data_IF_854333749375
#
_entry.id   IF_854333749375
#
_cell.length_a   1.000
_cell.length_b   1.000
_cell.length_c   1.000
_cell.angle_alpha   90.00
_cell.angle_beta   90.00
_cell.angle_gamma   90.00
#
_symmetry.space_group_name_H-M   'P 1'
#
loop_
_entity.id
_entity.type
_entity.pdbx_description
1 polymer ?
#
# COMPACT_ATOMS: atom_id res chain seq x y z
N UNK A 1 26.74 85.07 -53.89
CA UNK A 1 27.79 84.36 -52.84
C UNK A 1 26.68 85.25 -51.69
N UNK A 2 26.01 84.30 -50.82
CA UNK A 2 26.37 82.84 -50.32
C UNK A 2 26.26 83.59 -48.74
N UNK A 3 25.52 83.28 -47.98
CA UNK A 3 24.32 81.96 -47.87
C UNK A 3 23.77 81.82 -46.60
N UNK A 4 22.37 81.16 -46.20
CA UNK A 4 21.67 80.78 -45.49
C UNK A 4 22.81 80.81 -44.04
N UNK A 5 21.96 81.02 -42.91
CA UNK A 5 21.86 79.29 -41.68
C UNK A 5 20.45 79.93 -40.86
N UNK A 6 20.01 79.32 -40.50
CA UNK A 6 18.59 79.15 -39.67
C UNK A 6 19.32 77.64 -38.43
N UNK A 7 18.78 78.22 -37.41
CA UNK A 7 19.19 77.23 -36.27
C UNK A 7 18.48 77.84 -35.05
N UNK A 8 16.73 77.46 -34.72
CA UNK A 8 16.19 75.78 -33.80
C UNK A 8 16.60 76.50 -32.52
N UNK A 9 15.00 77.30 -31.57
CA UNK A 9 15.30 76.66 -30.32
C UNK A 9 15.22 75.26 -29.96
N UNK A 10 15.88 74.55 -28.75
CA UNK A 10 15.94 73.47 -28.20
C UNK A 10 14.61 73.73 -27.32
N UNK A 11 13.68 72.74 -27.08
CA UNK A 11 12.64 72.34 -26.09
C UNK A 11 13.07 70.71 -25.51
N UNK A 12 13.66 70.85 -24.53
CA UNK A 12 13.08 69.49 -23.42
C UNK A 12 12.59 69.03 -23.62
N UNK A 13 12.16 67.90 -23.87
CA UNK A 13 10.93 67.23 -22.90
C UNK A 13 11.46 66.23 -22.40
N UNK A 14 11.26 66.16 -20.89
CA UNK A 14 11.39 65.14 -19.83
C UNK A 14 10.61 63.73 -19.78
N UNK A 15 11.31 62.77 -20.18
CA UNK A 15 10.22 61.42 -20.45
C UNK A 15 10.62 61.10 -18.60
N UNK A 16 9.34 60.86 -18.51
CA UNK A 16 9.24 60.01 -17.17
C UNK A 16 9.30 58.42 -17.39
N UNK A 17 9.93 57.71 -17.19
CA UNK A 17 10.28 56.28 -16.91
C UNK A 17 9.64 55.93 -15.74
N UNK A 18 8.09 55.36 -16.05
CA UNK A 18 7.92 54.78 -14.81
C UNK A 18 8.27 53.39 -14.87
N UNK A 19 9.31 53.00 -13.84
CA UNK A 19 9.56 51.53 -13.56
C UNK A 19 8.67 50.78 -13.42
N UNK A 20 7.86 49.82 -14.20
CA UNK A 20 7.17 48.63 -13.65
C UNK A 20 8.62 48.00 -13.28
N UNK A 21 7.86 47.98 -11.67
CA UNK A 21 8.45 46.61 -11.39
C UNK A 21 8.08 45.36 -11.27
N UNK A 22 9.13 44.13 -12.21
CA UNK A 22 8.46 43.41 -11.93
C UNK A 22 8.06 42.56 -11.01
N UNK A 23 6.68 42.47 -10.21
CA UNK A 23 6.68 41.51 -8.93
C UNK A 23 6.77 39.99 -9.69
N UNK A 24 7.98 39.53 -9.30
CA UNK A 24 8.62 38.54 -9.47
C UNK A 24 7.76 37.84 -8.32
N UNK A 25 7.18 36.86 -8.92
CA UNK A 25 6.12 35.82 -7.75
C UNK A 25 7.31 35.05 -6.92
N UNK A 26 6.99 34.81 -5.46
CA UNK A 26 7.89 34.55 -4.66
C UNK A 26 7.83 33.46 -5.28
N UNK A 27 9.52 32.52 -4.72
CA UNK A 27 9.72 31.08 -4.72
C UNK A 27 8.82 30.50 -4.37
N UNK A 28 8.02 29.56 -4.91
CA UNK A 28 7.13 28.56 -4.72
C UNK A 28 7.70 27.67 -3.29
N UNK A 29 6.95 27.97 -2.35
CA UNK A 29 7.31 27.71 -1.19
C UNK A 29 7.53 25.80 -0.63
N UNK A 30 7.66 25.27 -0.15
CA UNK A 30 7.96 23.89 -0.05
C UNK A 30 6.71 23.41 0.43
N UNK A 31 5.96 22.39 -0.40
CA UNK A 31 4.82 22.14 0.13
C UNK A 31 4.65 21.12 1.34
N UNK A 32 3.95 21.50 2.49
CA UNK A 32 3.91 21.12 3.78
C UNK A 32 3.67 19.42 3.66
N UNK A 33 2.46 18.86 2.37
CA UNK A 33 2.34 17.64 2.80
C UNK A 33 2.48 16.88 1.37
N UNK A 34 3.72 17.43 0.65
CA UNK A 34 4.03 16.51 -0.37
C UNK A 34 5.58 16.93 -0.85
N UNK A 35 5.96 16.28 -1.84
CA UNK A 35 7.53 16.51 -1.57
C UNK A 35 8.48 16.07 -1.28
N UNK A 36 7.86 15.23 0.14
CA UNK A 36 9.46 14.68 0.81
C UNK A 36 9.88 13.95 0.18
N UNK A 37 11.37 13.93 0.39
CA UNK A 37 12.92 12.66 0.08
C UNK A 37 11.96 11.60 0.08
N UNK A 38 12.23 10.89 -1.40
CA UNK A 38 11.70 9.33 -1.43
C UNK A 38 12.88 8.15 0.01
N UNK A 39 11.86 7.03 0.14
CA UNK A 39 12.70 6.54 0.77
C UNK A 39 13.72 5.73 0.40
N UNK A 40 14.69 5.83 0.94
CA UNK A 40 15.58 4.63 -0.05
C UNK A 40 15.08 3.55 0.02
N UNK A 41 15.63 2.85 -1.17
CA UNK A 41 15.32 1.10 -1.65
C UNK A 41 16.18 0.31 -0.57
N UNK A 42 15.01 -0.82 -0.18
CA UNK A 42 16.28 -1.48 0.78
C UNK A 42 17.29 -2.16 0.20
N UNK A 43 18.28 -2.49 0.96
CA UNK A 43 19.49 -2.63 0.41
C UNK A 43 19.89 -4.10 0.22
N UNK A 44 19.04 -4.91 0.79
CA UNK A 44 18.58 -6.62 0.80
C UNK A 44 17.04 -6.99 0.87
N UNK A 45 16.74 -8.06 0.83
CA UNK A 45 15.85 -8.87 1.25
C UNK A 45 16.02 -9.49 2.52
N UNK A 46 15.24 -9.20 3.80
CA UNK A 46 15.76 -9.38 5.07
C UNK A 46 14.81 -10.69 5.13
N UNK A 47 13.70 -11.17 5.17
CA UNK A 47 13.26 -13.01 4.84
C UNK A 47 13.96 -13.63 4.38
N UNK A 48 13.60 -15.07 4.27
CA UNK A 48 13.52 -16.24 3.68
C UNK A 48 12.65 -15.82 2.39
N UNK A 49 13.35 -16.04 1.50
CA UNK A 49 12.05 -15.87 -0.09
C UNK A 49 12.92 -16.71 -1.04
N UNK A 50 11.58 -17.67 -1.58
CA UNK A 50 11.95 -18.38 -2.32
C UNK A 50 12.56 -18.75 -3.58
N UNK A 51 11.98 -17.64 -4.26
CA UNK A 51 12.21 -17.10 -5.74
C UNK A 51 12.96 -16.28 -5.76
N UNK A 52 14.10 -16.03 -4.54
CA UNK A 52 15.00 -14.64 -4.91
C UNK A 52 14.55 -13.96 -4.88
N UNK A 53 15.12 -13.11 -6.35
CA UNK A 53 14.64 -11.57 -6.45
C UNK A 53 13.57 -11.69 -7.30
N UNK A 54 13.44 -12.78 -8.04
CA UNK A 54 12.04 -13.00 -8.94
C UNK A 54 10.45 -12.44 -8.62
N UNK A 55 10.21 -11.87 -9.20
CA UNK A 55 8.82 -11.28 -9.01
C UNK A 55 7.86 -11.84 -10.27
N UNK A 56 7.94 -12.90 -11.31
CA UNK A 56 7.63 -13.27 -11.97
C UNK A 56 6.60 -14.27 -11.45
N UNK A 57 6.13 -15.76 -12.90
CA UNK A 57 5.45 -16.93 -12.55
C UNK A 57 6.84 -17.63 -13.23
N UNK A 58 6.74 -18.81 -12.62
CA UNK A 58 8.01 -19.96 -12.48
C UNK A 58 9.33 -19.13 -11.66
N UNK A 59 10.16 -19.97 -11.87
CA UNK A 59 11.86 -19.38 -11.38
C UNK A 59 12.68 -19.73 -12.39
N UNK A 60 13.66 -18.54 -12.67
CA UNK A 60 14.33 -19.19 -13.46
C UNK A 60 15.49 -19.58 -12.97
N UNK A 61 16.60 -20.44 -13.57
CA UNK A 61 17.45 -20.96 -12.94
C UNK A 61 18.67 -19.68 -12.09
N UNK A 62 18.26 -18.70 -12.38
CA UNK A 62 19.52 -17.46 -11.98
C UNK A 62 18.72 -16.95 -10.90
N UNK A 63 17.81 -16.88 -10.24
CA UNK A 63 17.26 -16.59 -9.38
C UNK A 63 17.39 -17.73 -8.02
N UNK A 64 18.39 -18.30 -7.26
CA UNK A 64 18.62 -19.03 -6.35
C UNK A 64 17.78 -18.38 -5.40
N UNK A 65 16.93 -19.30 -4.67
CA UNK A 65 16.47 -18.82 -2.81
C UNK A 65 17.20 -18.36 -2.12
N UNK A 66 16.76 -17.41 -1.52
CA UNK A 66 17.31 -16.42 -0.09
C UNK A 66 17.37 -17.03 0.89
N UNK A 67 18.64 -17.33 1.61
CA UNK A 67 17.69 -17.63 3.17
C UNK A 67 18.91 -17.64 3.73
N UNK A 68 19.09 -17.42 5.03
CA UNK A 68 20.33 -17.20 6.32
C UNK A 68 20.93 -18.64 6.67
N UNK A 69 19.81 -19.40 6.90
CA UNK A 69 20.08 -21.17 7.30
C UNK A 69 19.09 -21.70 6.63
N UNK A 70 18.03 -23.24 6.52
CA UNK A 70 17.77 -23.59 5.95
C UNK A 70 17.44 -25.38 6.65
N UNK A 71 16.28 -26.42 6.57
CA UNK A 71 16.45 -27.07 6.24
C UNK A 71 16.84 -27.75 7.98
N UNK A 72 16.38 -26.93 8.80
CA UNK A 72 16.75 -27.07 10.72
C UNK A 72 18.01 -26.70 10.94
N UNK A 73 18.58 -26.05 10.31
CA UNK A 73 20.17 -25.21 10.59
C UNK A 73 19.71 -24.10 11.31
N UNK A 74 20.66 -23.50 11.93
CA UNK A 74 20.39 -22.23 12.52
C UNK A 74 21.38 -21.45 12.07
N UNK A 75 21.32 -19.98 11.53
CA UNK A 75 22.35 -19.34 10.97
C UNK A 75 23.30 -19.14 12.23
N UNK A 76 24.49 -19.20 11.56
CA UNK A 76 26.24 -18.53 12.39
C UNK A 76 25.84 -17.25 13.18
N UNK A 77 26.18 -17.60 14.44
CA UNK A 77 26.08 -16.29 15.39
C UNK A 77 24.75 -16.35 15.92
N UNK A 78 23.83 -16.71 15.82
CA UNK A 78 22.54 -16.70 16.12
C UNK A 78 22.17 -17.61 17.15
N UNK A 79 21.81 -17.36 18.79
CA UNK A 79 21.05 -17.75 19.28
C UNK A 79 19.37 -18.43 19.28
N UNK A 80 18.63 -19.42 19.05
CA UNK A 80 17.99 -19.43 19.64
C UNK A 80 16.72 -19.14 20.61
N UNK A 81 15.58 -18.60 20.48
CA UNK A 81 15.05 -19.03 21.43
C UNK A 81 14.34 -20.57 21.91
N UNK A 82 13.91 -20.46 23.14
CA UNK A 82 13.81 -21.80 23.68
C UNK A 82 12.40 -22.71 22.96
N UNK A 83 11.47 -21.26 22.33
CA UNK A 83 10.36 -21.88 21.57
C UNK A 83 9.94 -19.85 20.68
N UNK A 84 9.67 -20.48 19.02
CA UNK A 84 9.38 -19.62 18.37
C UNK A 84 8.06 -19.70 17.71
N UNK A 85 7.19 -18.91 16.53
CA UNK A 85 6.42 -18.77 16.11
C UNK A 85 5.63 -20.52 15.58
N UNK A 86 7.25 -20.63 15.24
CA UNK A 86 7.32 -22.59 14.31
C UNK A 86 6.68 -23.55 15.26
N UNK A 87 7.27 -23.09 16.22
CA UNK A 87 7.01 -24.22 17.58
C UNK A 87 5.89 -23.93 18.87
N UNK A 88 5.33 -23.04 18.73
CA UNK A 88 4.52 -22.20 19.72
C UNK A 88 3.43 -23.07 19.67
N UNK A 89 2.85 -23.16 20.63
CA UNK A 89 1.49 -23.73 20.82
C UNK A 89 0.07 -23.07 21.20
N UNK A 90 0.74 -21.81 21.39
CA UNK A 90 -0.47 -20.79 22.00
C UNK A 90 0.76 -19.73 21.59
N UNK A 91 0.32 -18.34 20.94
CA UNK A 91 0.93 -17.51 20.46
C UNK A 91 0.83 -16.10 21.14
N UNK A 92 -0.86 -16.45 21.67
CA UNK A 92 -0.84 -15.43 22.49
C UNK A 92 -0.07 -15.23 24.05
N UNK A 93 0.35 -16.60 24.44
CA UNK A 93 1.05 -16.11 25.54
C UNK A 93 2.66 -16.07 25.20
N UNK A 94 3.03 -16.05 23.93
CA UNK A 94 4.51 -15.83 23.79
C UNK A 94 4.60 -13.95 23.25
N UNK A 95 3.73 -13.64 24.23
CA UNK A 95 3.08 -11.39 23.54
C UNK A 95 4.80 -10.68 23.87
N UNK A 96 5.38 -11.32 25.48
CA UNK A 96 7.17 -10.90 25.04
C UNK A 96 7.62 -11.23 24.52
N UNK A 97 7.17 -12.19 23.62
CA UNK A 97 8.73 -12.21 22.57
C UNK A 97 8.32 -11.84 20.89
N UNK A 98 7.07 -11.51 21.31
CA UNK A 98 6.52 -10.96 19.43
C UNK A 98 7.63 -9.38 19.27
N UNK A 99 8.04 -8.88 20.30
CA UNK A 99 9.62 -7.87 19.76
C UNK A 99 11.17 -8.48 19.16
N UNK A 100 10.93 -9.79 19.99
CA UNK A 100 12.13 -10.38 19.46
C UNK A 100 12.20 -11.09 17.67
N UNK A 101 12.74 -10.81 17.45
CA UNK A 101 13.27 -10.96 15.56
C UNK A 101 13.63 -12.74 15.46
N UNK A 102 13.82 -13.18 16.38
CA UNK A 102 14.32 -14.37 16.42
C UNK A 102 12.61 -15.39 16.80
N UNK A 103 11.97 -14.92 17.50
CA UNK A 103 10.59 -15.37 17.38
C UNK A 103 10.17 -15.82 15.89
N UNK A 104 10.46 -14.97 14.85
CA UNK A 104 10.08 -15.29 13.36
C UNK A 104 11.19 -15.93 12.96
N UNK A 105 12.09 -16.18 13.76
CA UNK A 105 13.22 -16.89 12.99
C UNK A 105 13.96 -15.65 11.99
N UNK A 106 13.96 -14.36 12.09
CA UNK A 106 14.50 -13.50 11.66
C UNK A 106 13.70 -12.99 10.20
N UNK A 107 12.47 -14.09 9.99
CA UNK A 107 11.86 -13.54 8.77
C UNK A 107 11.18 -12.16 8.55
N UNK A 108 10.31 -11.80 7.18
CA UNK A 108 9.63 -11.26 6.98
C UNK A 108 8.57 -11.16 6.78
N UNK A 109 7.53 -10.61 6.43
CA UNK A 109 5.67 -10.69 6.20
C UNK A 109 5.76 -11.64 5.55
N UNK A 110 6.16 -11.64 4.49
CA UNK A 110 6.55 -12.26 2.80
C UNK A 110 7.09 -13.54 3.28
N UNK A 111 8.20 -13.58 3.60
CA UNK A 111 8.97 -15.24 3.99
C UNK A 111 8.18 -16.00 4.65
N UNK A 112 7.64 -15.11 6.27
CA UNK A 112 6.27 -16.12 6.68
C UNK A 112 5.64 -16.36 5.55
N UNK A 113 4.70 -15.70 4.74
CA UNK A 113 3.50 -15.90 3.90
C UNK A 113 3.83 -17.44 2.87
N UNK A 114 5.22 -16.83 2.51
CA UNK A 114 5.80 -18.12 1.59
C UNK A 114 6.12 -19.13 1.83
N UNK A 115 6.46 -19.66 2.60
CA UNK A 115 7.52 -20.65 3.64
C UNK A 115 7.26 -22.12 3.39
N UNK A 116 5.47 -21.90 3.34
CA UNK A 116 5.06 -23.12 2.65
C UNK A 116 5.11 -23.66 0.76
N UNK A 117 5.42 -22.66 0.30
CA UNK A 117 5.58 -22.28 -1.19
C UNK A 117 4.55 -21.92 -2.02
N UNK A 118 3.47 -20.75 -0.76
CA UNK A 118 2.48 -19.84 -1.39
C UNK A 118 2.73 -19.21 -2.90
N UNK A 119 4.26 -18.99 -3.09
CA UNK A 119 5.07 -18.56 -4.30
C UNK A 119 5.79 -19.64 -5.04
N UNK A 120 5.51 -20.52 -5.33
CA UNK A 120 5.58 -22.02 -5.54
C UNK A 120 7.43 -22.60 -5.33
N UNK A 121 8.11 -21.95 -4.61
CA UNK A 121 9.35 -22.38 -3.81
C UNK A 121 9.14 -22.44 -2.37
N UNK A 122 9.06 -23.76 -1.79
CA UNK A 122 8.91 -23.71 -0.66
C UNK A 122 9.80 -23.61 0.29
N UNK A 123 10.54 -23.28 1.45
CA UNK A 123 11.34 -22.91 2.32
C UNK A 123 11.22 -23.45 3.85
N UNK A 124 10.02 -24.40 3.65
CA UNK A 124 10.03 -24.91 5.11
C UNK A 124 10.91 -26.16 5.27
N UNK A 125 11.07 -27.07 4.26
CA UNK A 125 11.75 -28.39 4.72
C UNK A 125 10.93 -29.48 4.82
N UNK A 126 12.03 -30.68 5.28
CA UNK A 126 11.27 -31.97 5.19
C UNK A 126 11.11 -32.44 6.65
N UNK A 127 10.73 -32.08 7.70
CA UNK A 127 9.88 -31.66 8.82
C UNK A 127 9.36 -30.59 8.97
N UNK A 128 8.26 -30.34 8.61
CA UNK A 128 7.83 -28.64 8.82
C UNK A 128 6.86 -29.40 9.92
N UNK A 129 6.55 -27.76 10.66
CA UNK A 129 7.22 -26.82 10.62
C UNK A 129 8.45 -26.34 11.00
N UNK A 130 9.06 -27.68 12.05
CA UNK A 130 10.49 -27.42 12.54
C UNK A 130 11.73 -27.07 11.72
N UNK A 131 11.57 -27.96 10.75
CA UNK A 131 12.69 -27.45 9.38
C UNK A 131 12.53 -25.89 8.94
N UNK A 132 11.61 -24.78 9.20
CA UNK A 132 11.53 -23.67 8.17
C UNK A 132 12.77 -22.89 8.40
N UNK A 133 12.96 -22.59 7.20
CA UNK A 133 14.26 -21.46 7.06
C UNK A 133 14.00 -19.93 7.85
N UNK A 134 15.31 -19.86 8.68
CA UNK A 134 15.50 -18.48 8.69
C UNK A 134 16.21 -17.55 7.90
N UNK A 135 15.22 -15.99 8.17
CA UNK A 135 16.21 -14.80 7.33
C UNK A 135 17.25 -14.43 7.86
N UNK A 136 17.43 -13.30 8.01
CA UNK A 136 18.57 -12.38 8.09
C UNK A 136 18.49 -11.97 9.20
N UNK A 137 19.12 -12.03 10.68
CA UNK A 137 18.63 -11.31 12.02
C UNK A 137 19.60 -10.24 11.79
N UNK A 138 20.63 -9.84 11.51
CA UNK A 138 21.85 -8.71 11.00
C UNK A 138 21.07 -7.53 10.15
N UNK A 139 20.29 -8.25 9.50
CA UNK A 139 19.53 -6.33 8.76
C UNK A 139 17.88 -5.99 8.92
N UNK A 140 17.36 -5.37 8.30
CA UNK A 140 15.98 -4.65 8.69
C UNK A 140 15.82 -3.70 8.14
N UNK A 141 15.00 -3.26 7.71
CA UNK A 141 14.28 -1.83 6.82
C UNK A 141 13.75 -0.89 7.99
N UNK A 142 14.69 0.36 8.23
CA UNK A 142 14.21 1.44 9.45
C UNK A 142 12.82 2.24 9.42
N UNK A 143 12.09 2.10 10.51
CA UNK A 143 10.96 2.39 11.05
C UNK A 143 10.91 4.07 10.21
N UNK A 144 11.92 4.55 10.40
CA UNK A 144 11.62 6.43 10.25
C UNK A 144 11.79 6.29 8.78
N UNK A 145 11.62 5.25 7.64
CA UNK A 145 11.91 5.07 6.63
C UNK A 145 10.12 4.92 5.74
N UNK A 146 9.70 4.14 6.67
CA UNK A 146 8.35 3.81 6.71
C UNK A 146 7.10 4.99 7.24
N UNK A 147 7.68 5.27 8.38
CA UNK A 147 6.35 6.71 8.97
C UNK A 147 6.28 7.41 7.96
N UNK A 148 4.99 8.28 7.89
CA UNK A 148 4.83 9.82 7.33
C UNK A 148 5.78 10.61 7.71
N UNK A 149 6.24 11.57 6.88
CA UNK A 149 7.11 12.47 7.35
C UNK A 149 6.32 13.88 7.26
N UNK A 150 5.02 13.81 7.06
CA UNK A 150 4.37 15.12 7.17
C UNK A 150 3.43 15.33 8.17
N UNK A 151 3.25 16.38 8.73
CA UNK A 151 2.65 16.77 10.17
C UNK A 151 1.52 16.46 10.64
N UNK A 152 0.54 15.97 9.31
CA UNK A 152 -1.34 15.76 9.87
C UNK A 152 -1.26 14.24 10.60
N UNK A 153 -2.20 14.39 11.38
CA UNK A 153 -2.72 12.98 12.29
C UNK A 153 -3.90 12.49 11.60
N UNK A 154 -4.58 13.34 10.75
CA UNK A 154 -5.63 12.67 9.71
C UNK A 154 -5.89 12.97 8.09
N UNK A 155 -6.48 12.07 7.37
CA UNK A 155 -6.27 12.36 6.15
C UNK A 155 -7.25 13.31 5.73
N UNK A 156 -8.33 13.85 6.17
CA UNK A 156 -8.46 15.13 6.08
C UNK A 156 -7.64 16.61 6.16
N UNK A 157 -7.09 16.30 7.32
CA UNK A 157 -5.79 17.46 7.55
C UNK A 157 -4.73 17.89 6.63
N UNK A 158 -4.26 16.90 6.38
CA UNK A 158 -3.58 16.00 5.22
C UNK A 158 -3.95 16.94 4.03
N UNK A 159 -5.19 16.34 3.11
CA UNK A 159 -5.60 16.57 2.08
C UNK A 159 -6.31 17.92 1.83
N UNK A 160 -6.86 18.76 2.85
CA UNK A 160 -7.28 20.42 2.81
C UNK A 160 -6.41 21.32 2.83
N UNK A 161 -4.88 20.72 3.77
CA UNK A 161 -3.78 21.65 3.44
C UNK A 161 -3.39 21.37 2.13
N UNK A 162 -3.16 20.39 1.35
CA UNK A 162 -2.82 20.27 -0.37
C UNK A 162 -4.08 21.22 -1.03
N UNK A 163 -5.03 20.92 -0.92
CA UNK A 163 -5.65 21.62 -1.21
C UNK A 163 -5.71 23.38 -1.28
N UNK A 164 -5.50 23.56 -0.08
CA UNK A 164 -5.01 24.74 0.29
C UNK A 164 -3.49 26.12 -0.23
N UNK A 165 -2.81 25.03 -0.76
CA UNK A 165 -1.95 25.08 -0.97
C UNK A 165 -1.81 25.24 -2.86
N UNK A 166 -2.71 24.33 -3.24
CA UNK A 166 -3.20 24.11 -4.74
C UNK A 166 -4.04 25.49 -4.87
N UNK A 167 -4.70 25.96 -3.85
CA UNK A 167 -5.91 27.21 -4.27
C UNK A 167 -4.36 28.48 -4.05
N UNK A 168 -4.15 28.53 -3.19
CA UNK A 168 -2.33 29.53 -3.11
C UNK A 168 -1.56 29.50 -4.35
N UNK A 169 -1.60 28.61 -4.66
CA UNK A 169 -0.79 28.64 -6.37
C UNK A 169 -1.45 28.81 -7.39
N UNK A 170 -2.30 29.15 -7.13
CA UNK A 170 -3.38 29.36 -8.86
C UNK A 170 -3.73 28.47 -9.17
N UNK A 171 -3.58 26.73 -8.91
CA UNK A 171 -3.55 25.56 -9.59
C UNK A 171 -5.04 25.57 -10.13
N UNK A 172 -5.37 24.88 -11.34
CA UNK A 172 -6.68 24.49 -11.46
C UNK A 172 -6.97 23.40 -11.77
N UNK A 173 -8.08 23.41 -10.28
CA UNK A 173 -8.17 22.21 -9.37
C UNK A 173 -8.72 21.11 -10.16
N UNK A 174 -9.63 21.49 -10.99
CA UNK A 174 -10.60 21.00 -12.26
C UNK A 174 -10.45 21.15 -13.63
N UNK A 175 -9.17 21.24 -14.44
CA UNK A 175 -8.96 21.29 -15.63
C UNK A 175 -9.66 20.87 -16.96
N UNK A 176 -10.23 21.63 -17.88
CA UNK A 176 -11.18 21.45 -18.68
C UNK A 176 -10.06 20.39 -19.88
N UNK A 177 -10.87 19.60 -20.82
CA UNK A 177 -10.42 18.49 -21.56
C UNK A 177 -9.17 19.15 -22.12
N UNK A 178 -8.92 20.22 -22.50
CA UNK A 178 -7.82 20.30 -23.60
C UNK A 178 -6.85 20.83 -22.67
N UNK A 179 -6.67 21.32 -21.30
CA UNK A 179 -5.43 21.12 -20.26
C UNK A 179 -5.14 19.94 -19.01
N UNK A 180 -5.91 19.03 -19.80
CA UNK A 180 -5.69 17.18 -18.53
C UNK A 180 -4.32 17.45 -19.06
N UNK A 181 -3.55 16.30 -18.24
CA UNK A 181 -2.32 15.75 -18.40
C UNK A 181 -2.53 14.93 -19.06
N UNK A 182 -1.75 14.36 -19.92
CA UNK A 182 -1.75 13.45 -20.99
C UNK A 182 -1.23 11.72 -20.16
N UNK A 183 -2.11 11.61 -19.25
CA UNK A 183 -2.14 10.75 -17.87
C UNK A 183 -2.58 9.41 -19.21
N UNK A 184 -3.66 9.07 -19.64
CA UNK A 184 -4.54 8.29 -19.93
C UNK A 184 -3.84 7.02 -20.83
N UNK A 185 -3.65 6.01 -20.10
CA UNK A 185 -2.64 4.78 -20.30
C UNK A 185 -2.41 3.73 -19.68
N UNK A 186 -1.32 2.88 -19.85
CA UNK A 186 -1.16 1.85 -19.14
C UNK A 186 0.51 1.80 -18.36
N UNK A 187 0.16 1.12 -17.16
CA UNK A 187 1.56 1.11 -16.16
C UNK A 187 1.78 0.30 -15.50
N UNK A 188 3.49 -0.21 -15.64
CA UNK A 188 3.69 -1.28 -14.81
C UNK A 188 4.53 -0.70 -13.72
N UNK A 189 4.36 -0.67 -12.28
CA UNK A 189 4.78 -1.03 -11.09
C UNK A 189 6.06 -1.68 -11.07
N UNK A 190 6.78 -0.88 -10.77
CA UNK A 190 8.40 -1.44 -10.47
C UNK A 190 8.34 -2.62 -9.27
N UNK A 191 8.48 -3.66 -9.93
CA UNK A 191 8.17 -4.99 -8.68
C UNK A 191 9.29 -5.91 -8.39
N UNK A 192 10.69 -4.93 -8.42
CA UNK A 192 11.77 -5.36 -7.39
C UNK A 192 11.20 -5.69 -6.09
N UNK A 193 11.73 -6.86 -5.49
CA UNK A 193 11.54 -7.21 -3.91
C UNK A 193 11.27 -6.14 -2.59
N UNK A 194 12.64 -5.41 -3.01
CA UNK A 194 13.10 -4.23 -2.62
C UNK A 194 12.81 -3.08 -2.80
N UNK A 195 12.11 -2.55 -3.43
CA UNK A 195 11.34 -1.46 -4.03
C UNK A 195 10.47 -0.36 -3.07
N UNK A 196 9.94 -1.21 -1.95
CA UNK A 196 9.10 -0.46 -1.17
C UNK A 196 8.66 -1.23 -0.17
N UNK A 197 8.79 -0.97 1.18
CA UNK A 197 9.04 -1.74 2.49
C UNK A 197 7.38 -2.61 2.41
N UNK A 198 5.99 -2.23 1.88
CA UNK A 198 4.99 -2.70 1.90
C UNK A 198 4.84 -3.79 1.24
N UNK A 199 5.84 -4.42 0.01
CA UNK A 199 6.14 -5.86 -0.32
C UNK A 199 6.30 -6.98 0.28
N UNK A 200 6.94 -6.35 1.89
CA UNK A 200 6.97 -7.18 3.27
C UNK A 200 8.15 -8.19 3.17
N UNK A 201 8.93 -8.18 2.26
CA UNK A 201 10.26 -8.77 1.84
C UNK A 201 11.45 -8.04 2.52
N UNK A 202 11.42 -6.47 2.92
CA UNK A 202 12.54 -6.55 3.12
C UNK A 202 12.64 -5.90 4.61
N UNK A 203 11.52 -6.28 5.42
CA UNK A 203 11.47 -5.50 6.67
C UNK A 203 11.22 -7.17 8.30
N UNK A 204 11.91 -6.40 9.15
CA UNK A 204 11.29 -7.73 9.90
C UNK A 204 10.27 -7.50 10.29
N UNK A 205 9.26 -8.57 11.25
CA UNK A 205 8.03 -8.53 11.66
C UNK A 205 7.83 -7.30 13.04
N UNK A 206 9.43 -7.36 14.09
CA UNK A 206 9.09 -6.48 14.91
C UNK A 206 8.91 -5.02 14.08
N UNK A 207 9.90 -4.97 13.42
CA UNK A 207 9.63 -3.57 12.86
C UNK A 207 8.09 -3.29 12.06
N UNK A 208 7.42 -3.98 11.58
CA UNK A 208 6.30 -4.07 11.31
C UNK A 208 5.43 -3.72 12.54
N UNK A 209 5.26 -4.79 13.47
CA UNK A 209 4.56 -4.73 14.45
C UNK A 209 4.62 -2.68 15.45
N UNK A 210 5.88 -2.47 15.40
CA UNK A 210 6.39 -1.42 15.96
C UNK A 210 5.10 0.05 15.06
N UNK A 211 4.70 -0.29 13.98
CA UNK A 211 3.87 0.04 13.69
C UNK A 211 2.46 0.37 13.50
N UNK A 212 1.86 -0.84 14.66
CA UNK A 212 0.56 -1.15 14.87
C UNK A 212 0.19 -0.95 16.75
N UNK A 213 -1.03 -1.16 16.55
CA UNK A 213 -1.83 -0.83 17.74
C UNK A 213 -1.69 -2.30 18.31
N UNK A 214 -1.89 -2.28 20.04
CA UNK A 214 -1.86 -3.57 20.62
C UNK A 214 -2.49 -4.57 20.21
N UNK A 215 -3.85 -4.21 19.63
CA UNK A 215 -4.92 -5.15 19.23
C UNK A 215 -4.83 -5.45 17.92
N UNK A 216 -4.07 -4.73 16.90
CA UNK A 216 -3.02 -5.32 15.65
C UNK A 216 -2.05 -5.70 15.40
N UNK A 217 -1.52 -5.48 16.74
CA UNK A 217 -0.17 -6.10 16.43
C UNK A 217 -0.75 -8.12 17.12
N UNK A 218 -1.59 -8.00 17.48
CA UNK A 218 -2.11 -9.33 18.16
C UNK A 218 -2.90 -10.07 16.92
N UNK A 219 -3.70 -9.32 16.02
CA UNK A 219 -3.91 -9.75 14.68
C UNK A 219 -2.98 -9.94 13.58
N UNK A 220 -1.82 -8.74 13.53
CA UNK A 220 -0.89 -9.54 12.61
C UNK A 220 -0.31 -10.84 13.38
N UNK A 221 -0.17 -11.16 14.50
CA UNK A 221 0.34 -12.13 14.90
C UNK A 221 0.09 -13.34 14.77
N UNK A 222 -1.53 -13.24 14.75
CA UNK A 222 -2.34 -14.66 14.74
C UNK A 222 -2.02 -14.82 12.89
N UNK A 223 -2.18 -13.51 12.28
CA UNK A 223 -1.92 -13.93 10.76
C UNK A 223 -1.24 -14.92 11.06
N UNK A 224 0.61 -14.41 11.01
CA UNK A 224 1.72 -14.60 10.99
C UNK A 224 1.87 -16.10 11.13
N UNK A 225 1.42 -16.30 12.62
CA UNK A 225 1.64 -17.86 13.01
C UNK A 225 -0.01 -18.68 12.25
N UNK A 226 -0.67 -18.52 11.53
CA UNK A 226 -1.13 -18.95 10.80
C UNK A 226 -0.85 -19.58 9.38
N UNK A 227 -0.21 -18.48 8.94
CA UNK A 227 0.55 -18.77 7.66
C UNK A 227 1.74 -19.67 8.25
N UNK A 228 2.57 -19.77 9.04
CA UNK A 228 3.45 -20.12 9.67
C UNK A 228 3.79 -21.58 9.84
N UNK A 229 3.11 -21.63 11.21
CA UNK A 229 3.15 -22.60 12.09
C UNK A 229 2.39 -23.84 11.68
N UNK A 230 1.26 -23.73 11.16
CA UNK A 230 0.02 -24.68 10.75
C UNK A 230 -0.43 -24.71 9.49
N UNK A 231 -0.30 -23.96 8.44
CA UNK A 231 -0.28 -23.61 7.17
C UNK A 231 -1.52 -23.42 6.83
N UNK A 232 -2.40 -22.67 7.54
CA UNK A 232 -3.59 -22.52 7.32
C UNK A 232 -3.93 -20.94 6.52
N UNK A 233 -3.55 -20.65 5.73
CA UNK A 233 -3.76 -19.15 5.70
C UNK A 233 -4.92 -19.17 4.76
N UNK A 234 -5.80 -17.53 4.97
CA UNK A 234 -7.08 -17.38 4.70
C UNK A 234 -7.11 -16.22 3.91
N UNK A 235 -6.16 -16.54 3.10
CA UNK A 235 -6.20 -15.38 1.63
C UNK A 235 -7.37 -15.65 0.79
N UNK A 236 -7.62 -14.18 0.92
CA UNK A 236 -9.17 -13.22 0.33
C UNK A 236 -9.49 -14.07 -1.22
N UNK A 237 -8.48 -13.60 -1.79
CA UNK A 237 -8.60 -13.88 -3.17
C UNK A 237 -8.56 -15.86 -3.54
N UNK A 238 -8.02 -16.67 -2.69
CA UNK A 238 -8.37 -18.07 -3.12
C UNK A 238 -9.47 -18.38 -2.79
N UNK A 239 -10.71 -17.64 -1.78
CA UNK A 239 -11.90 -17.94 -2.31
C UNK A 239 -12.89 -16.63 -2.73
N UNK A 240 -12.04 -16.21 -3.91
CA UNK A 240 -12.96 -15.29 -4.51
C UNK A 240 -14.11 -14.23 -3.65
N UNK A 241 -13.38 -14.02 -2.23
CA UNK A 241 -13.85 -12.66 -1.17
C UNK A 241 -13.00 -11.32 -1.57
N UNK A 242 -13.73 -10.49 -1.33
CA UNK A 242 -13.06 -9.07 -1.73
C UNK A 242 -11.39 -8.91 -1.56
N UNK A 243 -11.08 -8.31 -2.04
CA UNK A 243 -9.64 -8.39 -2.33
C UNK A 243 -9.00 -7.43 -0.86
N UNK A 244 -9.70 -6.38 -0.53
CA UNK A 244 -9.76 -5.24 0.48
C UNK A 244 -8.56 -4.40 -0.29
N UNK A 245 -9.35 -3.12 0.37
CA UNK A 245 -8.53 -1.48 -0.49
C UNK A 245 -7.02 -1.85 -0.61
N UNK A 246 -6.69 -2.44 0.44
CA UNK A 246 -4.80 -2.49 0.23
C UNK A 246 -4.09 -3.59 -0.52
N UNK A 247 -4.88 -3.98 -1.08
CA UNK A 247 -4.42 -5.19 -2.32
C UNK A 247 -3.87 -4.17 -3.90
N UNK A 248 -4.32 -3.13 -3.55
CA UNK A 248 -3.84 -2.16 -4.93
C UNK A 248 -2.29 -2.24 -4.91
N UNK A 249 -1.62 -1.98 -3.65
CA UNK A 249 -0.45 -1.54 -3.35
C UNK A 249 0.85 -3.03 -3.22
N UNK A 250 -0.34 -4.51 -2.99
CA UNK A 250 0.54 -5.42 -2.71
C UNK A 250 1.39 -6.13 -3.89
N UNK A 251 2.95 -6.60 -4.23
CA UNK A 251 3.32 -6.54 -4.93
C UNK A 251 3.06 -7.80 -5.84
N UNK A 252 1.95 -8.60 -5.69
CA UNK A 252 1.48 -9.34 -6.48
C UNK A 252 0.16 -8.89 -6.72
N UNK A 253 -0.42 -8.15 -6.39
CA UNK A 253 -1.68 -7.51 -6.57
C UNK A 253 -1.97 -6.19 -7.31
N UNK A 254 -2.44 -5.97 -8.50
CA UNK A 254 -2.80 -4.60 -9.01
C UNK A 254 -1.30 -4.01 -9.95
N UNK A 255 -0.75 -4.86 -10.10
CA UNK A 255 0.96 -4.07 -10.46
C UNK A 255 1.21 -3.73 -11.93
N UNK A 256 -0.69 -3.56 -12.71
CA UNK A 256 -0.92 -2.94 -13.80
C UNK A 256 -1.56 -2.21 -13.34
N UNK A 257 -1.32 -0.70 -14.11
CA UNK A 257 -2.48 0.23 -13.89
C UNK A 257 -2.92 0.50 -15.76
N UNK A 258 -4.22 0.48 -15.29
CA UNK A 258 -5.22 1.47 -17.03
C UNK A 258 -5.81 2.37 -16.06
N UNK A 259 -5.35 3.69 -16.39
CA UNK A 259 -5.49 5.01 -16.62
C UNK A 259 -6.99 5.65 -17.23
N UNK A 260 -7.88 5.97 -17.09
CA UNK A 260 -8.80 6.47 -17.78
C UNK A 260 -8.54 7.77 -17.29
N UNK A 261 -8.22 9.33 -17.70
CA UNK A 261 -8.48 10.52 -17.26
C UNK A 261 -9.35 10.86 -17.89
N UNK A 262 -10.64 11.70 -17.34
CA UNK A 262 -11.32 12.66 -17.63
C UNK A 262 -11.25 14.37 -16.91
N UNK A 263 -11.94 15.33 -17.01
CA UNK A 263 -12.23 16.61 -16.22
C UNK A 263 -13.04 16.07 -15.01
N UNK A 264 -14.24 15.16 -14.81
CA UNK A 264 -14.94 14.64 -13.74
C UNK A 264 -14.22 13.02 -12.93
N UNK A 265 -13.52 12.61 -13.78
CA UNK A 265 -13.66 11.30 -12.92
C UNK A 265 -11.90 10.81 -13.83
N UNK A 266 -11.25 10.32 -12.33
CA UNK A 266 -9.93 9.77 -12.79
C UNK A 266 -10.41 8.10 -12.42
N UNK A 267 -10.45 7.02 -13.38
CA UNK A 267 -10.44 5.47 -13.00
C UNK A 267 -9.56 4.69 -13.34
N UNK A 268 -9.10 4.49 -12.39
CA UNK A 268 -8.02 3.66 -11.84
C UNK A 268 -8.19 2.34 -12.18
N UNK A 269 -8.08 1.47 -12.77
CA UNK A 269 -8.39 0.28 -13.09
C UNK A 269 -7.09 -0.97 -13.01
N UNK A 270 -7.21 -1.95 -12.29
CA UNK A 270 -6.15 -2.74 -11.91
C UNK A 270 -6.47 -4.14 -12.14
N UNK A 271 -5.85 -5.45 -11.48
CA UNK A 271 -6.28 -6.63 -11.95
C UNK A 271 -5.45 -7.40 -10.84
N UNK A 272 -5.97 -8.38 -9.98
CA UNK A 272 -5.62 -8.97 -8.94
C UNK A 272 -6.24 -10.63 -8.58
N UNK A 273 -6.84 -10.63 -7.78
CA UNK A 273 -8.15 -12.00 -7.99
C UNK A 273 -9.19 -12.07 -8.92
N UNK A 274 -9.31 -10.60 -9.16
CA UNK A 274 -10.49 -9.65 -9.73
C UNK A 274 -10.03 -8.91 -10.21
N UNK A 275 -10.89 -7.93 -11.04
CA UNK A 275 -10.74 -6.75 -11.38
C UNK A 275 -11.17 -5.72 -10.23
N UNK A 276 -10.22 -4.73 -10.07
CA UNK A 276 -10.17 -3.63 -9.23
C UNK A 276 -10.38 -2.32 -9.84
N UNK A 277 -11.28 -1.49 -9.62
CA UNK A 277 -11.48 -0.31 -9.95
C UNK A 277 -11.91 0.64 -8.62
N UNK A 278 -10.85 2.07 -8.84
CA UNK A 278 -11.15 2.91 -8.02
C UNK A 278 -11.44 4.48 -9.27
N UNK A 279 -12.63 5.07 -8.26
CA UNK A 279 -13.05 5.97 -8.53
C UNK A 279 -12.67 6.87 -8.11
N UNK A 280 -12.45 7.89 -9.13
CA UNK A 280 -11.42 9.27 -8.35
C UNK A 280 -12.38 10.85 -8.50
N UNK A 281 -13.24 11.09 -8.06
CA UNK A 281 -14.33 11.59 -8.59
C UNK A 281 -13.78 13.39 -8.28
N UNK A 282 -13.52 13.98 -9.10
CA UNK A 282 -12.23 15.38 -9.20
C UNK A 282 -13.47 16.43 -9.11
N UNK A 283 -13.09 17.37 -8.12
CA UNK A 283 -13.91 18.69 -7.59
C UNK A 283 -14.80 18.33 -7.25
N UNK A 284 -15.29 17.08 -6.12
CA UNK A 284 -16.22 16.68 -5.27
C UNK A 284 -15.75 16.49 -3.78
N UNK A 285 -16.48 16.86 -2.85
CA UNK A 285 -16.44 17.07 -1.55
C UNK A 285 -17.17 15.73 -0.53
N UNK A 286 -16.46 15.55 0.13
CA UNK A 286 -17.20 14.79 1.23
C UNK A 286 -17.94 15.06 1.99
N UNK A 287 -19.10 14.56 2.52
CA UNK A 287 -19.82 14.71 3.33
C UNK A 287 -19.09 14.05 4.43
N UNK A 288 -18.71 15.27 5.86
CA UNK A 288 -18.32 14.55 6.68
C UNK A 288 -18.67 14.87 8.64
N UNK A 289 -20.42 14.96 8.53
CA UNK A 289 -21.12 15.06 9.60
C UNK A 289 -21.00 14.57 10.22
N UNK A 290 -21.45 13.10 9.83
CA UNK A 290 -21.19 11.92 10.56
C UNK A 290 -20.07 10.69 10.97
N UNK A 291 -18.97 11.59 11.57
CA UNK A 291 -17.74 11.08 11.31
C UNK A 291 -16.59 10.41 10.59
N UNK A 292 -17.10 9.72 9.51
CA UNK A 292 -16.57 8.79 8.03
C UNK A 292 -16.42 9.95 7.11
N UNK A 293 -15.61 10.41 6.50
CA UNK A 293 -16.04 11.21 5.33
C UNK A 293 -16.20 10.41 4.26
N UNK A 294 -17.53 10.72 3.26
CA UNK A 294 -17.94 9.87 1.86
C UNK A 294 -18.55 10.76 1.40
N UNK A 295 -18.75 9.95 -0.23
CA UNK A 295 -19.48 10.33 -1.04
C UNK A 295 -21.13 10.04 -1.33
N UNK A 296 -21.12 8.83 -0.94
CA UNK A 296 -22.78 8.26 -0.54
C UNK A 296 -23.26 7.96 1.10
N UNK A 297 -23.76 7.16 1.47
CA UNK A 297 -24.58 6.93 2.16
C UNK A 297 -23.15 6.39 3.26
N UNK A 298 -23.11 6.21 4.58
CA UNK A 298 -23.07 5.80 5.16
C UNK A 298 -22.55 4.48 5.74
N UNK A 299 -22.37 3.83 4.64
CA UNK A 299 -21.81 2.38 4.16
C UNK A 299 -20.40 1.85 3.95
N UNK A 300 -19.32 1.30 4.69
CA UNK A 300 -18.07 1.17 4.06
C UNK A 300 -18.55 0.64 2.74
N UNK A 301 -17.23 1.04 1.90
CA UNK A 301 -16.99 -0.10 0.85
C UNK A 301 -15.68 -0.71 0.62
N UNK A 302 -15.67 -1.97 -0.27
CA UNK A 302 -14.16 -2.51 -0.38
C UNK A 302 -13.22 -1.73 -0.77
N UNK A 303 -13.42 -0.85 -1.42
CA UNK A 303 -12.29 0.57 -2.02
C UNK A 303 -12.63 1.87 -1.70
N UNK A 304 -13.42 1.93 -0.31
CA UNK A 304 -13.81 3.12 -0.29
C UNK A 304 -14.50 4.26 -1.56
N UNK A 305 -14.57 5.39 -1.31
CA UNK A 305 -14.66 6.39 -2.15
C UNK A 305 -13.65 7.80 -1.87
N UNK A 306 -13.38 8.06 -3.69
CA UNK A 306 -12.18 8.42 -3.39
C UNK A 306 -12.84 10.21 -4.02
N UNK A 307 -12.28 11.55 -3.69
CA UNK A 307 -12.44 12.61 -4.22
C UNK A 307 -10.66 13.13 -4.82
N UNK A 308 -10.79 14.07 -5.56
CA UNK A 308 -9.35 14.43 -6.29
C UNK A 308 -9.55 15.93 -6.11
N UNK A 309 -7.96 16.48 -6.76
CA UNK A 309 -8.27 17.75 -7.28
C UNK A 309 -7.06 17.34 -7.94
N UNK A 310 -6.60 18.22 -9.04
CA UNK A 310 -5.21 18.63 -9.43
C UNK A 310 -4.45 20.04 -9.02
N UNK A 311 -2.82 19.92 -8.44
CA UNK A 311 -2.38 20.75 -8.82
C UNK A 311 -1.31 20.89 -9.52
N UNK A 312 -1.23 21.44 -10.91
CA UNK A 312 -0.37 21.58 -11.75
C UNK A 312 -0.75 20.31 -12.37
N UNK A 313 0.45 19.59 -12.97
CA UNK A 313 0.46 17.63 -13.35
C UNK A 313 0.24 16.81 -12.21
N UNK A 314 -0.06 17.28 -10.82
CA UNK A 314 0.18 16.15 -9.85
C UNK A 314 -1.62 15.99 -9.58
N UNK A 315 -1.95 14.83 -9.44
CA UNK A 315 -3.15 14.51 -8.99
C UNK A 315 -2.81 13.93 -7.39
N UNK A 316 -3.97 15.37 -6.62
CA UNK A 316 -4.27 14.46 -5.31
C UNK A 316 -5.33 13.78 -5.03
N UNK A 317 -5.27 12.86 -4.46
CA UNK A 317 -6.66 12.21 -3.82
C UNK A 317 -7.03 11.75 -2.32
N UNK A 318 -8.00 11.97 -1.60
CA UNK A 318 -8.61 11.49 -1.04
C UNK A 318 -9.63 10.54 -0.47
N UNK A 319 -9.34 9.17 -0.30
CA UNK A 319 -10.21 7.78 0.03
C UNK A 319 -10.94 7.93 1.06
N UNK A 320 -11.82 7.84 1.46
CA UNK A 320 -12.42 7.35 2.72
C UNK A 320 -13.44 6.51 2.85
N UNK A 321 -14.28 6.19 3.68
CA UNK A 321 -15.39 4.85 3.52
C UNK A 321 -14.80 3.46 3.21
N UNK A 322 -13.90 3.20 4.02
CA UNK A 322 -13.03 1.86 3.55
C UNK A 322 -13.54 0.93 4.41
N UNK A 323 -14.22 -0.17 3.76
CA UNK A 323 -14.33 -1.84 4.67
C UNK A 323 -13.02 -1.96 5.39
N UNK A 324 -12.64 -2.26 6.32
CA UNK A 324 -11.87 -2.78 7.02
C UNK A 324 -11.70 -4.13 6.54
N UNK A 325 -10.58 -4.76 6.51
CA UNK A 325 -10.68 -6.13 5.80
C UNK A 325 -9.11 -6.73 6.28
N UNK A 326 -8.31 -8.25 5.72
CA UNK A 326 -7.00 -8.69 6.16
C UNK A 326 -6.36 -8.12 4.65
N UNK A 327 -5.53 -8.12 4.51
CA UNK A 327 -4.33 -8.02 3.75
C UNK A 327 -3.37 -8.89 3.51
N UNK A 328 -2.60 -9.39 2.37
CA UNK A 328 -2.32 -10.60 1.76
C UNK A 328 -0.58 -10.36 2.25
N UNK A 329 -0.45 -11.18 3.82
CA UNK A 329 0.92 -10.62 4.01
C UNK A 329 1.17 -9.28 4.90
N UNK A 330 0.43 -8.29 5.07
CA UNK A 330 0.27 -7.26 5.57
C UNK A 330 -0.64 -7.61 6.62
N UNK A 331 -0.41 -6.48 7.92
CA UNK A 331 -1.08 -6.47 8.88
C UNK A 331 -2.64 -6.11 8.01
N UNK A 332 -3.67 -6.34 8.84
CA UNK A 332 -5.38 -6.04 8.52
C UNK A 332 -4.94 -4.79 8.89
N UNK A 333 -6.35 -3.72 8.32
CA UNK A 333 -6.45 -2.44 8.39
C UNK A 333 -8.28 -2.22 8.74
N UNK A 334 -8.44 -1.56 9.67
CA UNK A 334 -9.93 -0.82 10.43
C UNK A 334 -10.66 -0.40 8.94
N UNK A 335 -12.22 0.06 9.34
CA UNK A 335 -13.04 0.61 8.25
C UNK A 335 -12.68 2.29 8.66
N UNK A 336 -11.98 2.85 9.64
CA UNK A 336 -11.51 3.80 9.98
C UNK A 336 -10.20 3.91 8.93
N UNK A 337 -9.34 3.24 8.12
CA UNK A 337 -8.57 3.59 7.07
C UNK A 337 -8.93 4.54 6.19
N UNK A 338 -7.99 5.34 6.04
CA UNK A 338 -7.75 6.63 4.99
C UNK A 338 -7.10 6.59 4.28
N UNK A 339 -6.84 7.25 3.00
CA UNK A 339 -5.69 7.38 2.32
C UNK A 339 -5.63 9.08 1.85
N UNK A 340 -4.35 9.33 1.43
CA UNK A 340 -4.12 10.78 0.84
C UNK A 340 -3.28 10.27 -0.32
N UNK A 341 -3.68 9.56 -1.69
CA UNK A 341 -2.97 9.81 -2.63
C UNK A 341 -2.14 10.84 -3.44
N UNK A 342 -0.66 10.98 -3.90
CA UNK A 342 0.37 11.72 -4.44
C UNK A 342 0.24 11.21 -5.48
N UNK A 343 -0.21 11.42 -6.91
CA UNK A 343 0.74 11.23 -8.24
C UNK A 343 1.16 12.35 -8.82
N UNK A 344 2.71 12.00 -9.43
CA UNK A 344 3.43 13.21 -9.30
C UNK A 344 3.89 12.49 -11.03
N UNK A 345 4.21 13.26 -11.96
CA UNK A 345 4.86 12.86 -13.41
C UNK A 345 6.09 12.40 -13.21
N UNK A 346 6.43 11.19 -14.17
CA UNK A 346 8.06 11.14 -14.37
C UNK A 346 8.21 11.20 -15.68
N UNK A 347 9.17 12.18 -15.99
CA UNK A 347 9.25 13.09 -17.21
C UNK A 347 10.68 12.85 -17.60
N UNK A 348 11.25 12.61 -18.73
CA UNK A 348 12.75 12.96 -19.19
C UNK A 348 12.89 13.80 -19.37
N UNK A 349 14.59 13.99 -19.61
CA UNK A 349 14.96 15.17 -20.25
C UNK A 349 14.30 15.83 -21.33
N UNK A 350 13.49 15.48 -22.47
CA UNK A 350 12.87 16.53 -23.47
C UNK A 350 11.04 16.66 -22.70
N UNK A 351 11.28 16.13 -21.40
CA UNK A 351 9.85 16.71 -20.60
C UNK A 351 8.69 15.59 -21.36
N UNK A 352 9.17 14.29 -21.66
CA UNK A 352 8.14 13.46 -22.13
C UNK A 352 7.63 12.42 -20.87
N UNK A 353 6.38 12.36 -20.88
CA UNK A 353 6.03 11.56 -19.19
C UNK A 353 6.59 10.33 -19.79
N UNK A 354 7.15 9.54 -18.71
CA UNK A 354 7.74 8.25 -19.05
C UNK A 354 7.11 7.31 -17.71
N UNK A 355 7.01 8.19 -17.08
CA UNK A 355 5.47 7.26 -15.83
C UNK A 355 5.35 8.14 -14.54
N UNK A 356 4.79 7.80 -13.51
CA UNK A 356 4.13 8.26 -12.36
C UNK A 356 4.97 7.82 -11.33
N UNK A 357 5.24 9.17 -10.25
CA UNK A 357 5.55 8.73 -8.74
C UNK A 357 4.27 8.62 -8.41
N UNK A 358 4.14 7.52 -7.07
CA UNK A 358 2.76 6.90 -6.97
C UNK A 358 2.94 7.44 -5.06
N UNK A 359 2.72 8.58 -4.38
CA UNK A 359 2.95 8.75 -2.75
C UNK A 359 1.66 8.55 -2.08
N UNK A 360 1.54 7.01 -1.41
CA UNK A 360 0.43 6.95 -0.48
C UNK A 360 0.72 6.75 1.12
N UNK A 361 -0.17 8.11 2.08
CA UNK A 361 0.10 8.57 2.71
C UNK A 361 -1.49 7.64 3.82
N UNK A 362 -1.22 6.49 4.45
CA UNK A 362 -2.13 5.89 4.60
C UNK A 362 -2.30 6.54 6.62
N UNK A 363 -3.44 6.91 6.54
CA UNK A 363 -4.36 6.63 8.21
C UNK A 363 -5.15 5.89 8.73
N UNK A 364 -4.91 5.40 9.78
CA UNK A 364 -5.92 4.48 10.39
C UNK A 364 -5.41 4.09 11.91
N UNK A 365 -6.61 5.27 12.58
CA UNK A 365 -6.40 5.58 13.60
C UNK A 365 -6.70 4.36 15.31
N UNK A 366 -7.09 3.28 14.68
CA UNK A 366 -7.49 1.97 15.13
C UNK A 366 -6.37 0.94 15.07
N UNK A 367 -5.81 0.98 13.92
CA UNK A 367 -4.70 0.21 13.40
C UNK A 367 -3.26 0.75 13.60
N UNK A 368 -3.10 1.93 13.34
CA UNK A 368 -1.95 2.47 13.05
C UNK A 368 -1.44 3.20 14.58
N UNK A 369 -0.50 3.42 14.92
CA UNK A 369 0.18 4.32 16.26
C UNK A 369 0.33 5.15 15.42
N UNK A 370 1.10 5.32 14.24
CA UNK A 370 0.86 6.86 13.64
C UNK A 370 1.35 6.96 12.14
N UNK A 371 0.49 7.69 11.32
CA UNK A 371 0.36 7.39 9.59
C UNK A 371 1.77 7.14 9.35
N UNK A 372 1.31 5.94 8.16
CA UNK A 372 2.52 5.31 7.15
C UNK A 372 2.92 6.00 5.50
N UNK A 373 3.51 5.95 5.29
CA UNK A 373 3.97 6.41 3.83
C UNK A 373 4.42 5.15 2.98
N UNK A 374 4.20 5.10 1.29
CA UNK A 374 4.26 3.87 0.90
C UNK A 374 4.95 5.05 -0.86
N UNK A 375 5.40 4.55 -1.16
CA UNK A 375 6.26 5.14 -2.61
C UNK A 375 6.28 4.34 -3.50
N UNK A 376 5.47 4.46 -4.75
CA UNK A 376 5.80 3.26 -5.75
C UNK A 376 6.35 4.25 -7.05
N UNK A 377 6.79 3.57 -7.96
CA UNK A 377 7.13 3.88 -9.17
C UNK A 377 5.94 3.27 -10.67
N UNK A 378 5.90 4.30 -11.46
CA UNK A 378 4.92 3.27 -12.77
C UNK A 378 5.66 3.81 -13.55
N UNK A 379 6.24 2.89 -14.57
CA UNK A 379 6.72 3.14 -15.59
C UNK A 379 5.78 2.68 -16.69
N UNK A 380 5.39 4.14 -17.55
CA UNK A 380 4.55 3.89 -18.80
C UNK A 380 4.88 3.38 -19.69
N UNK A 381 4.01 2.19 -20.00
CA UNK A 381 3.74 2.09 -21.33
C UNK A 381 3.26 1.86 -22.69
N UNK A 382 2.22 2.93 -22.51
CA UNK A 382 1.76 3.80 -23.77
C UNK A 382 0.93 3.78 -23.76
N UNK A 383 -0.14 4.58 -24.38
CA UNK A 383 -1.66 4.69 -24.52
C UNK A 383 -2.48 3.32 -24.39
N UNK A 384 -3.62 3.53 -23.65
CA UNK A 384 -4.00 2.59 -23.75
C UNK A 384 -4.93 1.49 -24.93
N UNK A 385 -4.74 2.25 -26.10
CA UNK A 385 -4.85 1.04 -27.60
C UNK A 385 -3.74 0.92 -27.95
N UNK A 386 -2.38 1.12 -27.38
CA UNK A 386 -1.10 0.68 -28.26
C UNK A 386 -0.46 -0.72 -27.38
N UNK A 387 -1.29 -1.00 -26.65
CA UNK A 387 -0.56 -2.47 -26.22
C UNK A 387 -1.94 -3.32 -25.64
N UNK A 388 -1.64 -4.24 -25.28
CA UNK A 388 -2.46 -5.66 -25.27
C UNK A 388 -3.97 -5.24 -24.17
N UNK A 389 -5.04 -5.13 -24.24
CA UNK A 389 -6.46 -4.94 -23.29
C UNK A 389 -6.37 -4.93 -22.01
N UNK A 390 -6.91 -4.22 -21.43
CA UNK A 390 -7.19 -4.95 -19.78
C UNK A 390 -8.11 -6.69 -20.21
N UNK A 391 -7.71 -7.58 -19.04
CA UNK A 391 -8.14 -8.42 -19.21
C UNK A 391 -9.24 -7.90 -17.89
N UNK A 392 -10.75 -8.22 -18.29
CA UNK A 392 -11.89 -8.31 -16.95
C UNK A 392 -11.67 -9.92 -16.42
N UNK A 393 -11.62 -9.81 -15.38
CA UNK A 393 -11.43 -11.06 -14.37
C UNK A 393 -12.56 -10.85 -13.64
N UNK A 394 -13.48 -12.04 -13.42
CA UNK A 394 -14.43 -12.53 -12.87
C UNK A 394 -13.21 -13.80 -11.91
N UNK A 395 -14.38 -13.44 -10.51
CA UNK A 395 -13.54 -14.57 -9.84
C UNK A 395 -14.54 -15.70 -9.33
N UNK A 396 -14.33 -17.08 -10.25
CA UNK A 396 -15.67 -18.14 -9.58
C UNK A 396 -14.99 -19.40 -8.44
N UNK A 397 -15.65 -18.87 -7.26
CA UNK A 397 -15.39 -19.95 -6.16
C UNK A 397 -15.78 -20.84 -6.55
N UNK A 398 -13.96 -21.58 -6.13
CA UNK A 398 -14.29 -23.66 -6.13
C UNK A 398 -13.29 -23.90 -5.18
N UNK A 399 -12.97 -22.89 -4.57
CA UNK A 399 -11.80 -23.43 -3.31
C UNK A 399 -12.33 -22.69 -1.98
N UNK A 400 -13.10 -23.32 -1.11
CA UNK A 400 -13.90 -22.90 0.17
C UNK A 400 -13.32 -23.65 1.25
N UNK A 401 -13.35 -22.96 2.56
CA UNK A 401 -12.36 -23.21 3.79
C UNK A 401 -12.88 -23.90 4.88
N UNK A 402 -13.30 -25.41 4.15
CA UNK A 402 -13.63 -26.64 4.66
C UNK A 402 -12.87 -26.77 6.07
N UNK A 403 -13.64 -26.93 7.28
CA UNK A 403 -12.89 -26.99 8.26
C UNK A 403 -11.34 -26.10 8.26
N UNK A 404 -11.94 -24.91 8.20
CA UNK A 404 -10.79 -24.03 8.45
C UNK A 404 -9.58 -24.04 6.67
N UNK A 405 -9.45 -25.22 6.07
CA UNK A 405 -8.39 -25.37 5.09
C UNK A 405 -9.10 -25.04 4.01
N UNK A 406 -8.18 -24.12 2.77
CA UNK A 406 -8.29 -24.05 1.69
C UNK A 406 -8.68 -25.73 0.96
N UNK A 407 -9.99 -25.67 0.45
CA UNK A 407 -10.40 -26.96 -0.25
C UNK A 407 -10.93 -26.68 -1.11
N UNK A 408 -10.80 -27.36 -2.49
CA UNK A 408 -10.88 -27.10 -3.84
C UNK A 408 -12.11 -28.28 -4.27
N UNK A 409 -12.92 -27.98 -4.93
CA UNK A 409 -14.19 -28.46 -5.57
C UNK A 409 -14.57 -28.34 -7.15
N UNK A 410 -14.28 -29.58 -7.28
CA UNK A 410 -14.80 -29.34 -9.36
C UNK A 410 -16.40 -28.99 -9.08
N UNK A 411 -16.45 -28.63 -10.73
CA UNK A 411 -17.72 -28.11 -11.02
C UNK A 411 -18.88 -29.40 -10.63
N UNK A 412 -19.98 -29.18 -9.95
CA UNK A 412 -21.02 -30.41 -9.83
C UNK A 412 -21.20 -30.79 -8.66
N UNK A 413 -20.06 -30.75 -7.48
CA UNK A 413 -20.09 -30.99 -6.32
C UNK A 413 -21.21 -30.51 -4.95
N UNK A 414 -21.64 -30.99 -4.41
CA UNK A 414 -22.51 -30.79 -3.22
C UNK A 414 -21.83 -30.88 -2.29
N UNK A 415 -21.48 -29.96 -0.91
CA UNK A 415 -21.11 -30.41 0.13
C UNK A 415 -21.65 -28.98 0.75
N UNK A 416 -21.78 -29.77 2.53
CA UNK A 416 -22.24 -28.06 3.53
C UNK A 416 -20.89 -27.29 3.37
N UNK A 417 -22.01 -26.02 3.31
CA UNK A 417 -21.00 -24.79 3.25
C UNK A 417 -21.57 -23.88 4.18
N UNK A 418 -20.70 -23.23 5.10
CA UNK A 418 -21.29 -21.96 5.81
C UNK A 418 -20.90 -20.65 4.91
N UNK A 419 -21.97 -19.89 4.69
CA UNK A 419 -21.31 -18.46 4.68
C UNK A 419 -21.00 -17.77 5.47
N UNK A 420 -19.64 -17.06 5.47
CA UNK A 420 -18.97 -16.44 6.00
C UNK A 420 -19.61 -15.20 5.99
N UNK A 421 -19.41 -14.61 7.68
CA UNK A 421 -19.67 -12.45 7.62
C UNK A 421 -19.08 -12.08 6.75
N UNK A 422 -18.92 -11.70 5.85
CA UNK A 422 -18.18 -10.75 4.95
C UNK A 422 -17.95 -9.36 5.64
N UNK A 423 -18.63 -9.24 6.46
CA UNK A 423 -18.58 -7.32 7.32
C UNK A 423 -17.68 -7.37 8.41
N UNK A 424 -17.63 -9.17 8.78
CA UNK A 424 -16.62 -8.86 9.35
C UNK A 424 -15.36 -9.57 9.51
N UNK A 425 -14.75 -10.26 10.45
CA UNK A 425 -13.21 -10.87 9.84
C UNK A 425 -12.99 -12.15 10.02
N UNK A 426 -13.61 -13.03 9.04
CA UNK A 426 -14.12 -14.16 8.57
C UNK A 426 -13.02 -15.36 8.53
N UNK A 427 -11.36 -14.55 8.19
CA UNK A 427 -10.61 -15.48 7.81
C UNK A 427 -10.13 -15.80 10.03
N UNK A 428 -10.11 -14.73 10.74
CA UNK A 428 -9.57 -15.04 12.42
C UNK A 428 -11.52 -15.74 12.87
N UNK A 429 -12.49 -15.69 12.83
CA UNK A 429 -13.72 -16.66 12.92
C UNK A 429 -13.42 -18.14 12.54
N UNK A 430 -12.61 -18.58 11.18
CA UNK A 430 -11.97 -19.45 10.85
C UNK A 430 -10.68 -20.12 11.47
N UNK A 431 -9.82 -19.52 11.82
CA UNK A 431 -9.25 -19.77 12.85
C UNK A 431 -9.23 -20.12 14.63
N UNK A 432 -9.88 -19.09 14.98
CA UNK A 432 -10.23 -19.19 15.84
C UNK A 432 -11.31 -20.40 16.35
N UNK A 433 -12.18 -21.26 15.67
CA UNK A 433 -12.77 -21.97 15.38
C UNK A 433 -12.33 -23.41 15.00
N UNK A 434 -10.81 -23.40 14.00
CA UNK A 434 -10.25 -24.82 13.86
C UNK A 434 -9.23 -24.99 14.01
N UNK A 435 -8.11 -24.10 14.20
CA UNK A 435 -6.94 -24.03 14.81
C UNK A 435 -6.60 -23.64 16.22
N UNK A 436 -7.38 -22.42 16.98
CA UNK A 436 -7.26 -22.05 18.29
C UNK A 436 -7.87 -22.79 19.41
N UNK A 437 -8.00 -23.89 19.28
CA UNK A 437 -9.06 -24.16 20.51
C UNK A 437 -8.04 -24.94 21.43
N UNK A 438 -8.46 -23.91 22.74
CA UNK A 438 -6.90 -24.38 23.99
C UNK A 438 -6.30 -23.28 23.79
N UNK A 439 -6.55 -22.08 22.89
CA UNK A 439 -5.26 -21.18 23.07
C UNK A 439 -5.66 -20.47 24.43
N UNK A 440 -5.24 -19.14 24.98
CA UNK A 440 -5.57 -18.37 26.21
C UNK A 440 -5.42 -16.69 25.49
N UNK A 441 -6.39 -16.86 24.74
CA UNK A 441 -6.60 -15.42 24.10
C UNK A 441 -6.66 -14.34 25.41
N UNK A 442 -5.89 -13.23 25.05
CA UNK A 442 -6.04 -12.06 26.04
C UNK A 442 -7.71 -12.23 25.95
N UNK A 443 -8.40 -11.48 26.85
CA UNK A 443 -9.54 -11.14 27.53
C UNK A 443 -9.28 -9.46 26.78
N UNK A 444 -10.52 -9.58 25.90
CA UNK A 444 -11.05 -8.22 25.06
C UNK A 444 -11.26 -7.31 25.83
N UNK A 445 -11.08 -6.24 25.86
CA UNK A 445 -11.41 -4.68 26.41
C UNK A 445 -13.51 -5.08 25.86
N UNK A 446 -14.06 -5.49 26.69
CA UNK A 446 -15.24 -5.35 26.17
C UNK A 446 -15.96 -4.20 25.87
N UNK A 447 -16.31 -4.85 24.46
CA UNK A 447 -17.33 -3.35 23.68
C UNK A 447 -18.42 -3.13 24.27
N UNK A 448 -18.68 -3.86 25.48
CA UNK A 448 -19.63 -3.11 26.38
C UNK A 448 -19.35 -2.42 27.69
N UNK A 449 -17.94 -2.47 28.00
CA UNK A 449 -17.58 -1.80 29.04
C UNK A 449 -17.53 0.20 29.02
N UNK A 450 -18.73 0.11 29.50
CA UNK A 450 -19.41 1.31 29.44
C UNK A 450 -18.84 2.14 30.54
N UNK A 451 -17.57 1.82 31.49
CA UNK A 451 -17.26 2.53 32.60
C UNK A 451 -15.78 3.18 32.10
N UNK A 452 -14.98 3.15 30.74
CA UNK A 452 -14.27 3.86 30.31
C UNK A 452 -14.68 5.13 28.59
#
# INVERSE_FOLDING_TARGET
MGGANTIRHILRALVAVATLGACTPPPPTASIGRGAADPPPAPAIVGSEGKGMWAGAGVPPEHPPIFAARDGAIPKGVQPLPHDIFSSKDFYQDRELWSDPRYYRCNSPVGLEQIWGAYEVPLIGDDPPRTAAWGFCDRDYPRNHIVSPYPFKTAAEHYKALLQEARQRGSTLRPGPAELPDWSGQYDRDKTKTSTWYYGASLQIPTYLSLLTPEYQKRFVQQMYHYSANNAPQWPGQYCWPDGFMRRFAQYGGNRINLVVSPDLVLDIRNSAKTLVTQIHIGSQFIESDGVARLGPAVPQWFGESIGHWDGEALISWTSNIQGWLNHGGAEFSSHLQSVEIYTPLKDKAGKLIGIKHETVLYDDEALVEPVRIVQTWKRKGRLNENDPLVYMECVPHIFPIKGIATPKSPGARFEYELPDMYGRPWAQIWEEHFEKGMQRPAEDSIFDFSK
#
